data_IF_152725793115
#
_entry.id   IF_152725793115
#
_cell.length_a   1.000
_cell.length_b   1.000
_cell.length_c   1.000
_cell.angle_alpha   90.00
_cell.angle_beta   90.00
_cell.angle_gamma   90.00
#
_symmetry.space_group_name_H-M   'P 1'
#
loop_
_entity.id
_entity.type
_entity.pdbx_description
1 polymer ?
#
# COMPACT_ATOMS: atom_id res chain seq x y z
N UNK A 1 -11.15 14.86 18.56
CA UNK A 1 -11.47 14.87 17.47
C UNK A 1 -12.69 13.81 16.43
N UNK A 2 -13.45 13.96 16.67
CA UNK A 2 -14.93 12.88 15.79
C UNK A 2 -15.12 12.82 14.58
N UNK A 3 -14.01 12.12 14.18
CA UNK A 3 -14.27 11.56 12.11
C UNK A 3 -15.07 10.87 12.54
N UNK A 4 -16.41 11.15 11.93
CA UNK A 4 -17.76 10.10 11.54
C UNK A 4 -17.87 9.75 10.46
N UNK A 5 -17.41 8.75 9.56
CA UNK A 5 -17.90 8.79 7.82
C UNK A 5 -19.39 7.61 8.48
N UNK A 6 -20.33 8.02 7.26
CA UNK A 6 -21.44 7.41 7.10
C UNK A 6 -21.28 5.63 6.73
N UNK A 7 -20.11 5.48 5.89
CA UNK A 7 -19.48 4.24 5.16
C UNK A 7 -18.15 3.90 5.63
N UNK A 8 -18.14 2.35 5.29
CA UNK A 8 -16.76 1.77 5.53
C UNK A 8 -15.89 3.06 4.19
N UNK A 9 -14.80 3.52 4.76
CA UNK A 9 -13.95 4.09 3.37
C UNK A 9 -12.30 3.54 4.00
N UNK A 10 -12.04 3.59 2.14
CA UNK A 10 -10.60 2.94 1.95
C UNK A 10 -9.80 4.16 1.95
N UNK A 11 -8.72 4.83 2.63
CA UNK A 11 -7.73 5.77 1.82
C UNK A 11 -6.73 5.25 1.62
N UNK A 12 -6.54 5.70 -0.07
CA UNK A 12 -5.06 4.95 -0.23
C UNK A 12 -4.01 6.30 -0.33
N UNK A 13 -2.70 5.97 -0.43
CA UNK A 13 -1.66 6.75 -0.10
C UNK A 13 -0.58 6.24 -1.26
N UNK A 14 -0.43 7.10 -2.47
CA UNK A 14 0.05 6.97 -3.72
C UNK A 14 1.53 7.82 -3.36
N UNK A 15 2.57 7.65 -4.44
CA UNK A 15 3.54 8.54 -4.56
C UNK A 15 4.66 8.30 -3.51
N UNK A 16 4.42 7.15 -2.61
CA UNK A 16 5.43 7.06 -1.69
C UNK A 16 6.87 6.53 -1.88
N UNK A 17 6.85 5.76 -3.29
CA UNK A 17 8.06 5.28 -3.96
C UNK A 17 8.87 6.76 -4.21
N UNK A 18 8.17 8.42 -4.53
CA UNK A 18 8.72 8.88 -4.74
C UNK A 18 9.92 9.76 -3.50
N UNK A 19 11.24 9.31 -3.64
CA UNK A 19 12.37 9.88 -2.92
C UNK A 19 12.84 11.02 -2.40
N UNK A 20 12.66 12.15 -2.10
CA UNK A 20 12.81 13.57 -2.13
C UNK A 20 14.31 13.81 -1.97
N UNK A 21 15.09 14.53 -2.86
CA UNK A 21 16.52 14.89 -3.65
C UNK A 21 17.13 14.92 -2.22
N UNK A 22 16.42 15.68 -1.17
CA UNK A 22 17.56 15.86 -0.05
C UNK A 22 17.89 14.90 1.18
N UNK A 23 17.11 13.68 0.93
CA UNK A 23 17.03 12.54 1.75
C UNK A 23 17.67 11.78 1.19
N UNK A 24 18.31 11.13 2.26
CA UNK A 24 19.56 9.91 1.60
C UNK A 24 18.63 8.64 1.92
N UNK A 25 19.07 7.71 0.96
CA UNK A 25 17.93 6.39 0.89
C UNK A 25 18.37 5.51 2.38
N UNK A 26 19.00 5.56 3.22
CA UNK A 26 18.61 5.37 4.56
C UNK A 26 17.77 5.88 5.54
N UNK A 27 17.70 7.13 5.12
CA UNK A 27 16.48 7.90 5.64
C UNK A 27 15.19 7.33 5.26
N UNK A 28 15.26 7.66 4.32
CA UNK A 28 13.89 7.33 3.20
C UNK A 28 13.36 6.13 3.60
N UNK A 29 14.21 4.86 3.51
CA UNK A 29 13.47 3.13 3.87
C UNK A 29 13.44 3.24 5.36
N UNK A 30 13.69 4.46 6.82
CA UNK A 30 13.63 4.84 7.27
C UNK A 30 11.89 5.39 7.81
N UNK A 31 11.92 6.22 6.86
CA UNK A 31 10.23 6.69 6.77
C UNK A 31 9.45 6.23 6.49
N UNK A 32 9.54 5.01 5.43
CA UNK A 32 8.79 4.38 4.73
C UNK A 32 8.59 2.62 5.55
N UNK A 33 9.42 2.53 6.81
CA UNK A 33 9.37 1.34 7.34
C UNK A 33 8.69 1.58 8.95
N UNK A 34 8.67 2.86 9.24
CA UNK A 34 8.06 3.81 10.00
C UNK A 34 6.85 3.62 9.56
N UNK A 35 6.10 4.32 8.25
CA UNK A 35 5.08 4.69 7.33
C UNK A 35 3.89 3.29 8.12
N UNK A 36 4.91 1.76 7.27
CA UNK A 36 4.23 0.74 7.35
C UNK A 36 3.47 0.78 8.43
N UNK A 37 4.68 0.28 9.68
CA UNK A 37 4.47 -0.06 10.83
C UNK A 37 2.99 0.72 11.37
N UNK A 38 3.34 2.22 11.21
CA UNK A 38 2.07 2.90 12.08
C UNK A 38 0.79 2.69 10.96
N UNK A 39 0.36 2.27 9.83
CA UNK A 39 -0.80 1.91 8.78
C UNK A 39 -0.89 0.40 9.79
N UNK A 40 0.08 -0.55 9.64
CA UNK A 40 -0.46 -1.94 10.40
C UNK A 40 -1.11 -1.47 11.58
N UNK A 41 -0.67 -0.65 12.15
CA UNK A 41 -1.24 -0.68 13.95
C UNK A 41 -2.73 -0.07 13.86
N UNK A 42 -2.90 0.99 12.99
CA UNK A 42 -3.35 2.36 12.88
C UNK A 42 -4.85 1.12 12.33
N UNK A 43 -4.58 0.45 11.55
CA UNK A 43 -5.70 -0.64 10.68
C UNK A 43 -6.42 -1.71 11.60
N UNK A 44 -5.55 -1.97 12.88
CA UNK A 44 -5.73 -2.76 13.84
C UNK A 44 -6.33 -1.95 15.01
N UNK A 45 -6.20 -0.77 15.25
CA UNK A 45 -6.66 0.09 16.34
C UNK A 45 -7.89 0.61 16.11
N UNK A 46 -7.98 1.74 16.28
CA UNK A 46 -9.17 2.76 16.27
C UNK A 46 -9.73 2.80 14.77
N UNK A 47 -9.01 2.60 13.69
CA UNK A 47 -9.88 2.77 12.45
C UNK A 47 -10.85 1.59 11.86
N UNK A 48 -10.19 0.42 12.87
CA UNK A 48 -11.18 -0.94 12.25
C UNK A 48 -12.46 -0.61 13.06
N UNK A 49 -12.98 -0.32 14.39
CA UNK A 49 -14.16 0.43 14.91
C UNK A 49 -14.99 1.20 14.11
N UNK A 50 -13.89 2.37 13.21
CA UNK A 50 -14.18 3.63 12.48
C UNK A 50 -14.80 3.08 11.36
N UNK A 51 -14.44 1.51 10.70
CA UNK A 51 -14.61 1.22 9.04
C UNK A 51 -13.80 1.87 8.59
N UNK A 52 -12.73 2.34 8.74
CA UNK A 52 -11.58 2.90 8.12
C UNK A 52 -10.35 2.17 7.85
N UNK A 53 -9.88 2.49 6.44
CA UNK A 53 -8.51 1.30 6.60
C UNK A 53 -7.93 1.94 5.47
N UNK A 54 -6.48 1.90 5.97
CA UNK A 54 -5.51 2.94 5.00
C UNK A 54 -4.81 1.79 4.26
N UNK A 55 -4.72 2.04 2.79
CA UNK A 55 -3.69 1.57 2.12
C UNK A 55 -2.76 2.25 1.29
N UNK A 56 -1.73 1.28 1.31
CA UNK A 56 -0.42 1.90 1.11
C UNK A 56 -0.14 1.72 -0.62
N UNK A 57 -0.19 2.29 -1.02
CA UNK A 57 0.54 1.80 -2.61
C UNK A 57 2.05 2.16 -2.70
N UNK A 58 2.68 0.52 -3.02
CA UNK A 58 3.76 0.29 -2.54
C UNK A 58 4.47 -0.43 -3.79
N UNK A 59 5.85 0.00 -3.87
CA UNK A 59 6.35 -0.76 -5.43
C UNK A 59 7.00 -1.98 -4.54
N UNK A 60 6.55 -3.32 -5.50
CA UNK A 60 7.09 -4.53 -4.55
C UNK A 60 8.64 -5.00 -4.26
N UNK A 61 9.74 -3.83 -5.33
CA UNK A 61 10.80 -4.22 -4.91
C UNK A 61 11.25 -3.12 -3.63
N UNK A 62 10.73 -2.07 -3.32
CA UNK A 62 10.82 -1.16 -2.65
C UNK A 62 10.54 -2.00 -1.60
N UNK A 63 9.34 -2.54 -1.45
CA UNK A 63 8.56 -3.65 -0.21
C UNK A 63 9.18 -4.68 0.27
N UNK A 64 9.94 -5.29 -0.77
CA UNK A 64 10.97 -6.32 -0.53
C UNK A 64 12.63 -6.19 0.06
N UNK A 65 13.01 -4.79 0.37
CA UNK A 65 14.26 -3.98 1.16
C UNK A 65 13.53 -3.32 2.32
N UNK A 66 12.11 -3.63 3.23
CA UNK A 66 12.57 -2.94 4.24
C UNK A 66 12.44 -4.28 5.02
N UNK A 67 12.91 -3.50 5.94
CA UNK A 67 12.90 -4.80 7.20
C UNK A 67 11.76 -4.87 8.45
N UNK A 68 10.95 -5.05 7.93
CA UNK A 68 9.25 -5.12 8.67
C UNK A 68 9.21 -6.80 9.24
N UNK A 69 8.85 -6.52 10.44
CA UNK A 69 9.10 -8.01 11.04
C UNK A 69 7.95 -8.98 9.97
N UNK A 70 8.06 -10.14 10.03
CA UNK A 70 7.64 -11.38 9.52
C UNK A 70 6.44 -10.78 8.42
N UNK A 71 7.18 -10.05 7.42
CA UNK A 71 6.92 -9.39 6.08
C UNK A 71 6.19 -10.51 5.26
N UNK A 72 6.54 -11.46 5.31
CA UNK A 72 5.75 -12.29 4.17
C UNK A 72 4.46 -12.90 4.62
N UNK A 73 4.15 -13.05 5.86
CA UNK A 73 2.45 -13.29 6.30
C UNK A 73 1.87 -11.64 6.51
N UNK A 74 2.11 -10.86 6.37
CA UNK A 74 2.09 -9.33 6.19
C UNK A 74 1.60 -9.25 5.16
N UNK A 75 2.60 -9.81 3.92
CA UNK A 75 1.75 -9.21 2.74
C UNK A 75 0.25 -10.54 2.25
N UNK A 76 1.12 -11.47 3.05
CA UNK A 76 -0.04 -13.09 2.48
C UNK A 76 -1.35 -12.32 2.98
N UNK A 77 -1.56 -12.00 3.93
CA UNK A 77 -2.58 -11.92 4.56
C UNK A 77 -3.45 -10.11 4.43
N UNK A 78 -2.44 -9.38 3.99
CA UNK A 78 -3.11 -8.18 4.04
C UNK A 78 -2.23 -7.04 3.16
N UNK A 79 -1.79 -7.86 1.75
CA UNK A 79 -1.75 -6.96 0.59
C UNK A 79 -2.58 -7.38 -0.46
N UNK A 80 -3.03 -6.68 -1.66
CA UNK A 80 -3.08 -7.77 -3.01
C UNK A 80 -2.50 -7.18 -4.00
N UNK A 81 -1.78 -7.81 -4.74
CA UNK A 81 -0.35 -7.60 -6.26
C UNK A 81 -1.59 -7.17 -6.93
N UNK A 82 -1.35 -5.69 -7.14
CA UNK A 82 -1.68 -5.24 -8.94
C UNK A 82 -0.48 -5.55 -9.78
N UNK A 83 -0.80 -7.00 -10.76
CA UNK A 83 0.45 -7.47 -11.87
C UNK A 83 0.07 -6.80 -12.82
N UNK A 84 0.59 -5.45 -13.64
CA UNK A 84 0.30 -4.85 -14.71
C UNK A 84 1.42 -5.18 -15.94
N UNK A 85 2.52 -6.40 -15.59
CA UNK A 85 3.28 -7.13 -16.56
C UNK A 85 1.96 -7.45 -17.89
N UNK A 86 2.23 -6.77 -18.59
CA UNK A 86 1.79 -8.13 -19.77
C UNK A 86 2.20 -7.37 -21.11
N UNK A 87 1.68 -7.93 -22.18
CA UNK A 87 2.38 -7.49 -23.61
C UNK A 87 1.72 -6.87 -24.61
N UNK A 88 1.86 -5.69 -25.38
CA UNK A 88 1.03 -5.46 -26.50
C UNK A 88 -0.04 -6.32 -27.25
N UNK A 89 0.41 -7.67 -27.30
CA UNK A 89 -0.61 -8.46 -27.91
C UNK A 89 -1.51 -9.03 -26.86
N UNK A 90 -1.53 -9.33 -25.61
CA UNK A 90 -2.00 -9.74 -24.31
C UNK A 90 -2.79 -8.90 -23.40
N UNK A 91 -2.64 -7.57 -23.70
CA UNK A 91 -2.91 -6.83 -22.82
C UNK A 91 -4.38 -6.30 -22.60
N UNK A 92 -5.55 -7.22 -23.52
CA UNK A 92 -6.88 -7.30 -23.33
C UNK A 92 -7.38 -8.29 -22.43
N UNK A 93 -6.45 -9.70 -22.42
CA UNK A 93 -6.60 -10.48 -21.52
C UNK A 93 -6.00 -9.95 -20.20
N UNK A 94 -5.48 -9.00 -19.77
CA UNK A 94 -5.13 -8.59 -18.28
C UNK A 94 -6.58 -8.49 -17.16
N UNK A 95 -6.00 -8.75 -15.98
CA UNK A 95 -7.40 -8.03 -14.84
C UNK A 95 -7.24 -6.76 -14.86
N UNK A 96 -6.35 -6.22 -15.42
CA UNK A 96 -5.95 -4.45 -14.99
C UNK A 96 -6.91 -3.65 -16.35
N UNK A 97 -6.84 -4.53 -17.51
CA UNK A 97 -7.65 -3.82 -19.05
C UNK A 97 -9.29 -4.15 -18.43
N UNK A 98 -9.37 -5.44 -18.29
CA UNK A 98 -11.08 -5.58 -18.03
C UNK A 98 -11.73 -5.10 -16.88
N UNK A 99 -10.87 -4.51 -16.26
CA UNK A 99 -10.92 -3.57 -14.61
C UNK A 99 -11.65 -2.32 -15.26
N UNK A 100 -11.18 -1.59 -16.45
CA UNK A 100 -10.98 -0.29 -16.94
C UNK A 100 -11.38 -0.28 -18.36
N UNK A 101 -12.41 -1.00 -18.82
CA UNK A 101 -13.27 -1.55 -19.95
C UNK A 101 -14.11 -1.85 -19.91
N UNK A 102 -14.42 -2.44 -18.10
CA UNK A 102 -15.89 -2.49 -17.86
C UNK A 102 -16.72 -0.87 -17.77
#
# INVERSE_FOLDING_TARGET
>A
MSVNLKKPTILFVDGIDARPRDIDNEQYFECLVGLVNAVLEMNQSFLKEKQIKIMLLIRPDIMYKMPVHNMNQKLRNNSVLLNWVTSYRKYIDSKLFKIADD
#
